data_IF_944201051210
#
_entry.id   IF_944201051210
#
_cell.length_a   1.000
_cell.length_b   1.000
_cell.length_c   1.000
_cell.angle_alpha   90.00
_cell.angle_beta   90.00
_cell.angle_gamma   90.00
#
_symmetry.space_group_name_H-M   'P 1'
#
loop_
_entity.id
_entity.type
_entity.pdbx_description
1 polymer ?
#
# COMPACT_ATOMS: atom_id res chain seq x y z
N UNK A 1 4.53 -15.89 -8.50
CA UNK A 1 5.06 -14.68 -7.70
C UNK A 1 5.71 -14.66 -6.60
N UNK A 2 6.83 -13.76 -6.56
CA UNK A 2 7.62 -13.49 -5.08
C UNK A 2 6.54 -12.51 -4.08
N UNK A 3 7.04 -13.23 -3.29
CA UNK A 3 6.40 -12.83 -1.50
C UNK A 3 7.67 -12.08 -1.05
N UNK A 4 7.37 -10.90 -0.17
CA UNK A 4 8.08 -10.59 0.82
C UNK A 4 7.60 -10.39 2.28
N UNK A 5 8.05 -11.05 3.47
CA UNK A 5 7.14 -10.46 5.00
C UNK A 5 8.30 -10.05 5.44
N UNK A 6 7.88 -8.46 5.74
CA UNK A 6 8.93 -8.08 7.15
C UNK A 6 7.95 -7.54 8.63
N UNK A 7 8.69 -7.71 9.03
CA UNK A 7 8.89 -8.11 10.63
C UNK A 7 8.08 -9.05 11.17
N UNK A 8 8.69 -9.59 12.57
CA UNK A 8 8.17 -10.96 12.79
C UNK A 8 8.57 -12.45 12.22
N UNK A 9 10.17 -12.26 11.42
CA UNK A 9 10.27 -13.05 10.97
C UNK A 9 10.07 -14.71 11.22
N UNK A 10 10.57 -15.11 13.12
CA UNK A 10 10.79 -16.49 13.34
C UNK A 10 9.26 -17.32 12.71
N UNK A 11 8.15 -16.67 13.48
CA UNK A 11 6.79 -16.86 13.80
C UNK A 11 6.18 -17.28 12.52
N UNK A 12 6.38 -16.18 11.53
CA UNK A 12 5.61 -16.19 10.23
C UNK A 12 6.55 -17.34 9.29
N UNK A 13 7.91 -17.80 9.32
CA UNK A 13 8.83 -18.82 8.79
C UNK A 13 7.97 -20.32 9.37
N UNK A 14 7.61 -19.83 10.36
CA UNK A 14 7.08 -21.18 10.44
C UNK A 14 5.64 -21.90 10.04
N UNK A 15 4.88 -20.85 9.92
CA UNK A 15 3.57 -20.95 9.04
C UNK A 15 4.13 -21.24 7.51
N UNK A 16 4.59 -20.31 7.14
CA UNK A 16 4.88 -20.08 5.45
C UNK A 16 6.24 -20.08 5.55
N UNK A 17 6.74 -21.17 5.10
CA UNK A 17 8.54 -21.08 5.31
C UNK A 17 8.84 -21.11 4.24
N UNK A 18 8.75 -21.39 2.67
CA UNK A 18 9.06 -20.92 1.16
C UNK A 18 7.86 -20.83 0.38
N UNK A 19 6.83 -20.88 0.54
CA UNK A 19 5.52 -20.69 -0.19
C UNK A 19 5.31 -21.70 -1.45
N UNK A 20 6.02 -23.02 -1.77
CA UNK A 20 6.10 -23.85 -2.62
C UNK A 20 4.88 -24.21 -2.47
N UNK A 21 3.63 -24.70 -1.12
CA UNK A 21 2.25 -25.12 -1.15
C UNK A 21 1.73 -24.17 -1.64
N UNK A 22 2.30 -22.77 -1.80
CA UNK A 22 1.00 -22.01 -2.66
C UNK A 22 1.14 -21.25 -3.66
N UNK A 23 2.03 -22.48 -4.23
CA UNK A 23 2.90 -21.60 -5.88
C UNK A 23 3.79 -20.56 -5.60
N UNK A 24 4.48 -20.01 -4.58
CA UNK A 24 4.37 -18.99 -4.75
C UNK A 24 6.36 -19.05 -4.22
N UNK A 25 6.68 -18.18 -4.20
CA UNK A 25 8.18 -17.85 -3.63
C UNK A 25 7.75 -16.49 -2.78
N UNK A 26 8.27 -16.95 -1.01
CA UNK A 26 8.51 -16.12 -0.01
C UNK A 26 9.78 -15.91 0.36
N UNK A 27 10.24 -14.87 0.43
CA UNK A 27 11.72 -14.33 0.59
C UNK A 27 11.00 -13.27 2.42
N UNK A 28 12.01 -13.26 3.26
CA UNK A 28 12.01 -12.84 4.85
C UNK A 28 12.57 -11.30 4.82
N UNK A 29 12.97 -10.39 4.97
CA UNK A 29 13.75 -9.24 5.61
C UNK A 29 13.08 -8.58 6.83
N UNK A 30 14.04 -8.20 7.72
CA UNK A 30 13.68 -7.84 9.00
C UNK A 30 13.85 -6.64 8.86
N UNK A 31 12.58 -5.87 9.65
CA UNK A 31 13.03 -4.37 9.57
C UNK A 31 13.42 -3.78 11.23
N UNK A 32 14.82 -3.13 11.50
CA UNK A 32 15.44 -3.71 12.61
C UNK A 32 14.51 -2.54 13.89
N UNK A 33 13.63 -1.55 13.19
CA UNK A 33 13.30 -0.36 13.96
C UNK A 33 11.68 0.03 12.94
N UNK A 34 10.42 0.36 13.24
CA UNK A 34 9.27 1.03 13.13
C UNK A 34 9.93 2.42 12.30
N UNK A 35 10.16 1.96 11.03
CA UNK A 35 10.67 3.26 10.05
C UNK A 35 9.38 3.56 9.36
N UNK A 36 8.15 2.88 9.30
CA UNK A 36 6.96 3.34 8.36
C UNK A 36 6.80 2.30 7.49
N UNK A 37 5.61 2.69 6.92
CA UNK A 37 5.58 1.68 5.77
C UNK A 37 6.07 1.52 4.46
N UNK A 38 6.78 3.19 3.93
CA UNK A 38 7.72 2.94 2.39
C UNK A 38 9.33 2.14 2.71
N UNK A 39 9.77 2.40 3.99
CA UNK A 39 11.17 1.48 4.37
C UNK A 39 11.04 0.82 3.66
N UNK A 40 9.75 -0.36 3.93
CA UNK A 40 9.64 -1.75 3.03
C UNK A 40 10.27 -1.92 1.48
N UNK A 41 9.72 -0.26 0.87
CA UNK A 41 10.25 -0.97 -0.56
C UNK A 41 11.81 -0.35 -0.51
N UNK A 42 12.37 0.79 0.29
CA UNK A 42 13.78 0.64 0.23
C UNK A 42 14.23 -0.92 0.74
N UNK A 43 13.88 -1.08 1.65
CA UNK A 43 14.63 -2.51 2.47
C UNK A 43 14.43 -3.96 1.20
N UNK A 44 13.51 -3.82 0.19
CA UNK A 44 13.10 -4.60 -0.71
C UNK A 44 13.05 -4.40 -1.85
N UNK A 45 14.44 -3.34 -2.13
CA UNK A 45 15.09 -2.81 -3.64
C UNK A 45 15.33 -3.90 -4.41
N UNK A 46 16.14 -4.52 -3.94
CA UNK A 46 16.80 -5.80 -4.67
C UNK A 46 15.99 -6.80 -5.09
N UNK A 47 14.46 -6.89 -4.06
CA UNK A 47 13.68 -7.90 -3.92
C UNK A 47 12.55 -7.84 -5.71
N UNK A 48 12.10 -6.56 -5.03
CA UNK A 48 11.73 -5.37 -6.54
C UNK A 48 12.30 -5.22 -7.68
N UNK A 49 13.17 -5.21 -7.79
CA UNK A 49 14.02 -4.74 -8.97
C UNK A 49 13.59 -3.61 -10.05
N UNK A 50 13.46 -4.39 -11.43
CA UNK A 50 12.46 -3.47 -12.50
C UNK A 50 11.22 -3.49 -12.01
N UNK A 51 10.46 -4.73 -11.40
CA UNK A 51 9.25 -4.59 -11.64
C UNK A 51 7.95 -4.16 -10.83
N UNK A 52 7.39 -4.42 -11.11
CA UNK A 52 6.25 -3.68 -10.48
C UNK A 52 5.76 -4.28 -8.98
N UNK A 53 4.86 -3.61 -7.96
CA UNK A 53 5.33 -4.29 -6.51
C UNK A 53 3.68 -3.95 -6.04
N UNK A 54 3.22 -5.00 -4.94
CA UNK A 54 1.96 -4.97 -4.24
C UNK A 54 2.02 -4.81 -3.10
N UNK A 55 1.98 -3.75 -2.03
CA UNK A 55 1.95 -3.72 -0.46
C UNK A 55 0.63 -4.23 0.07
N UNK A 56 0.87 -5.24 0.96
CA UNK A 56 -0.83 -5.58 1.95
C UNK A 56 -0.23 -5.45 3.10
N UNK A 57 -1.23 -5.14 3.87
CA UNK A 57 -1.06 -4.90 5.56
C UNK A 57 -1.41 -6.10 6.13
N UNK A 58 -0.50 -6.99 6.96
CA UNK A 58 -0.56 -8.31 7.66
C UNK A 58 -2.12 -8.12 8.62
N UNK A 59 -2.89 -7.31 8.55
CA UNK A 59 -3.60 -6.78 9.65
C UNK A 59 -4.86 -6.70 8.77
N UNK A 60 -5.22 -6.59 7.10
CA UNK A 60 -5.72 -6.32 7.00
C UNK A 60 -6.81 -7.56 5.94
N UNK A 61 -7.52 -7.64 6.06
CA UNK A 61 -8.72 -8.84 5.29
C UNK A 61 -9.27 -7.90 4.25
N UNK A 62 -9.53 -8.52 3.24
CA UNK A 62 -9.88 -8.49 2.15
C UNK A 62 -10.98 -9.50 1.79
N UNK A 63 -12.55 -8.73 1.53
CA UNK A 63 -13.52 -9.48 1.44
C UNK A 63 -14.56 -8.84 0.51
N UNK A 64 -15.39 -9.64 -0.66
CA UNK A 64 -15.86 -8.68 -1.57
C UNK A 64 -16.40 -9.48 -2.95
N UNK A 65 -17.07 -9.17 -3.64
CA UNK A 65 -17.58 -8.88 -4.96
C UNK A 65 -16.48 -8.35 -5.87
N UNK A 66 -16.15 -9.11 -7.07
CA UNK A 66 -15.55 -8.73 -7.82
C UNK A 66 -14.18 -8.29 -7.36
N UNK A 67 -13.77 -8.89 -6.17
CA UNK A 67 -12.42 -8.73 -5.70
C UNK A 67 -11.00 -9.32 -6.36
N UNK A 68 -11.45 -10.25 -7.06
CA UNK A 68 -10.27 -10.94 -7.82
C UNK A 68 -10.26 -10.63 -9.03
N UNK A 69 -10.75 -9.89 -9.86
CA UNK A 69 -11.28 -9.26 -10.73
C UNK A 69 -10.14 -7.57 -10.88
N UNK A 70 -10.58 -7.27 -9.64
CA UNK A 70 -10.05 -6.03 -8.96
C UNK A 70 -8.90 -5.99 -9.07
N UNK A 71 -8.34 -6.83 -8.32
CA UNK A 71 -6.82 -7.23 -8.06
C UNK A 71 -6.20 -7.78 -9.42
N UNK A 72 -6.99 -8.41 -10.16
CA UNK A 72 -6.00 -9.16 -11.97
C UNK A 72 -6.00 -7.74 -12.65
N UNK A 73 -6.96 -6.60 -12.37
CA UNK A 73 -6.77 -5.10 -13.30
C UNK A 73 -5.75 -4.32 -12.76
N UNK A 74 -5.85 -4.57 -11.20
CA UNK A 74 -4.58 -3.57 -10.51
C UNK A 74 -2.93 -4.51 -10.64
N UNK A 75 -3.02 -5.65 -11.17
CA UNK A 75 -1.44 -5.85 -11.44
C UNK A 75 -0.83 -5.76 -12.89
N UNK A 76 -2.13 -5.51 -13.52
CA UNK A 76 -1.79 -4.76 -15.14
C UNK A 76 -1.43 -3.33 -15.19
N UNK A 77 -1.20 -2.47 -13.83
CA UNK A 77 -0.64 -1.35 -13.69
C UNK A 77 0.29 -1.35 -14.03
N UNK A 78 0.67 -0.43 -15.62
CA UNK A 78 1.88 -0.19 -16.32
C UNK A 78 2.90 0.76 -15.69
N UNK A 79 2.00 1.83 -14.91
CA UNK A 79 3.00 2.86 -14.31
C UNK A 79 1.79 3.70 -13.54
N UNK A 80 2.62 4.40 -12.23
CA UNK A 80 2.15 4.83 -11.03
C UNK A 80 1.71 4.06 -9.74
N UNK A 81 0.20 4.67 -9.18
CA UNK A 81 0.08 3.94 -7.79
C UNK A 81 -1.54 3.65 -8.03
N UNK A 82 -2.19 2.66 -7.85
CA UNK A 82 -2.97 2.54 -7.21
C UNK A 82 -3.41 2.03 -5.63
N UNK A 83 -4.63 2.83 -5.05
CA UNK A 83 -5.28 2.42 -4.01
C UNK A 83 -6.47 2.36 -3.76
N UNK A 84 -6.72 1.73 -2.46
CA UNK A 84 -7.94 0.91 -2.62
C UNK A 84 -8.88 1.45 -1.31
N UNK A 85 -10.05 2.56 -1.82
CA UNK A 85 -10.63 2.95 -0.80
C UNK A 85 -11.76 2.59 0.17
N UNK A 86 -12.37 2.20 0.79
CA UNK A 86 -13.48 2.32 1.85
C UNK A 86 -14.53 2.99 2.79
N UNK A 87 -15.36 3.41 3.05
CA UNK A 87 -15.82 4.22 3.38
C UNK A 87 -15.99 3.69 5.04
N UNK A 88 -15.25 4.60 5.92
CA UNK A 88 -15.36 4.52 7.14
C UNK A 88 -16.21 5.52 7.99
N UNK A 89 -16.85 5.03 9.48
CA UNK A 89 -17.35 6.12 10.34
C UNK A 89 -16.51 7.07 10.92
N UNK A 90 -14.86 6.76 11.42
CA UNK A 90 -14.16 7.68 11.86
C UNK A 90 -12.93 8.20 10.96
N UNK A 91 -13.40 8.71 10.52
CA UNK A 91 -11.89 8.62 9.03
C UNK A 91 -10.92 9.11 9.58
N UNK A 92 -10.94 10.33 10.87
CA UNK A 92 -9.72 10.66 11.43
C UNK A 92 -8.98 9.46 12.25
N UNK A 93 -8.94 8.27 12.25
CA UNK A 93 -8.20 7.07 12.49
C UNK A 93 -7.50 7.05 11.51
N UNK A 94 -7.31 6.96 9.95
CA UNK A 94 -7.16 6.62 8.99
C UNK A 94 -6.22 7.47 8.37
N UNK A 95 -5.25 7.31 7.28
CA UNK A 95 -4.77 8.17 5.84
C UNK A 95 -6.17 7.98 5.05
N UNK A 96 -6.75 9.66 5.07
CA UNK A 96 -8.27 9.36 3.87
C UNK A 96 -8.42 10.14 2.61
N UNK A 97 -8.79 9.86 1.45
CA UNK A 97 -8.67 10.36 0.62
C UNK A 97 -10.20 11.48 -0.04
N UNK A 98 -10.08 12.40 -0.34
CA UNK A 98 -11.09 13.20 -1.44
C UNK A 98 -10.80 12.88 -2.56
N UNK A 99 -12.34 12.32 -3.54
CA UNK A 99 -12.15 11.95 -5.06
C UNK A 99 -12.72 13.30 -5.70
N UNK A 100 -12.85 13.52 -6.70
CA UNK A 100 -13.63 14.71 -7.53
C UNK A 100 -13.63 14.08 -9.18
N UNK A 101 -14.33 13.96 -9.65
CA UNK A 101 -14.28 13.36 -10.99
C UNK A 101 -13.17 12.83 -11.30
N UNK A 102 -13.98 11.10 -10.44
CA UNK A 102 -12.64 9.96 -10.39
C UNK A 102 -11.31 10.27 -10.38
N UNK A 103 -10.68 11.27 -9.46
CA UNK A 103 -9.31 11.68 -9.49
C UNK A 103 -9.34 11.89 -7.43
N UNK A 104 -8.16 11.52 -7.21
CA UNK A 104 -7.83 11.62 -5.77
C UNK A 104 -7.30 13.51 -6.02
N UNK A 105 -8.02 14.10 -5.16
CA UNK A 105 -7.68 15.73 -5.32
C UNK A 105 -6.90 15.84 -3.38
N UNK A 106 -7.37 15.30 -2.63
CA UNK A 106 -6.55 15.50 -1.12
C UNK A 106 -6.27 13.89 -0.60
N UNK A 107 -5.36 13.74 -0.34
CA UNK A 107 -4.95 12.57 0.81
C UNK A 107 -4.56 13.30 2.05
N UNK A 108 -4.64 12.99 3.19
CA UNK A 108 -4.45 13.28 4.22
C UNK A 108 -4.31 12.09 5.61
N UNK A 109 -3.02 12.05 6.46
CA UNK A 109 -3.12 10.95 7.35
C UNK A 109 -3.98 11.28 8.48
N UNK A 110 -4.64 10.96 9.08
CA UNK A 110 -5.41 11.35 10.56
C UNK A 110 -5.67 12.48 10.58
N UNK A 111 -6.50 13.48 9.77
CA UNK A 111 -6.78 14.13 9.83
C UNK A 111 -7.90 14.99 10.64
N UNK A 112 -7.74 15.99 11.53
CA UNK A 112 -8.26 16.68 12.46
C UNK A 112 -9.52 17.18 12.06
N UNK A 113 -9.56 18.05 11.12
CA UNK A 113 -10.76 18.13 10.67
C UNK A 113 -11.05 17.36 9.32
N UNK A 114 -12.58 17.66 9.38
CA UNK A 114 -13.39 16.70 8.49
C UNK A 114 -13.01 16.30 6.86
N UNK A 115 -12.79 15.51 6.16
CA UNK A 115 -12.23 15.90 4.40
C UNK A 115 -13.09 15.05 3.87
N UNK A 116 -13.28 13.95 4.37
CA UNK A 116 -14.02 12.69 3.44
C UNK A 116 -14.01 11.20 4.33
N UNK A 117 -15.36 10.72 4.20
CA UNK A 117 -15.26 9.20 4.76
C UNK A 117 -14.83 8.23 3.92
N UNK A 118 -13.83 8.64 3.01
CA UNK A 118 -12.99 7.66 2.28
C UNK A 118 -11.50 7.39 2.75
N UNK A 119 -11.26 6.07 3.43
CA UNK A 119 -9.85 5.86 4.06
C UNK A 119 -9.46 4.89 3.14
N UNK A 120 -8.16 5.23 2.72
CA UNK A 120 -7.17 4.64 2.38
C UNK A 120 -6.91 3.39 3.02
N UNK A 121 -7.15 2.04 2.33
CA UNK A 121 -7.16 0.84 2.87
C UNK A 121 -5.34 0.26 2.78
N UNK A 122 -5.57 -1.14 3.74
CA UNK A 122 -3.71 -1.65 3.40
C UNK A 122 -3.69 -2.18 2.41
N UNK A 123 -3.80 -1.93 1.35
CA UNK A 123 -3.52 -2.74 -0.42
C UNK A 123 -3.60 -1.60 -1.08
N UNK A 124 -2.52 -1.84 -1.71
CA UNK A 124 -1.60 -0.79 -2.25
C UNK A 124 -0.35 -1.53 -3.79
N UNK A 125 -0.92 -1.11 -4.80
CA UNK A 125 0.06 -1.37 -6.30
C UNK A 125 0.54 -0.10 -6.58
N UNK A 126 2.17 -0.38 -7.19
CA UNK A 126 2.81 0.54 -7.32
C UNK A 126 4.01 -0.13 -8.95
N UNK A 127 3.95 1.54 -9.72
CA UNK A 127 5.01 0.82 -10.77
C UNK A 127 6.42 0.71 -9.44
N UNK A 128 7.31 0.31 -10.45
CA UNK A 128 8.77 0.19 -9.78
C UNK A 128 9.48 1.73 -9.33
N UNK A 129 8.83 2.96 -9.70
CA UNK A 129 9.32 3.84 -9.13
C UNK A 129 9.07 4.15 -7.49
N UNK A 130 8.29 3.05 -7.48
CA UNK A 130 7.96 3.30 -5.47
C UNK A 130 9.58 3.52 -4.82
N UNK A 131 10.52 2.74 -5.17
CA UNK A 131 11.46 2.81 -4.49
C UNK A 131 12.63 4.31 -4.34
N UNK A 132 12.42 4.86 -5.58
CA UNK A 132 12.93 5.94 -6.16
C UNK A 132 12.63 7.07 -5.03
N UNK A 133 11.00 6.80 -5.03
CA UNK A 133 9.97 8.14 -4.57
C UNK A 133 10.06 7.75 -2.97
N UNK A 134 9.91 5.96 -2.33
CA UNK A 134 10.12 6.18 -1.13
C UNK A 134 11.28 6.79 -0.14
N UNK A 135 12.67 6.09 -0.91
CA UNK A 135 14.01 6.80 -0.62
C UNK A 135 14.18 8.87 -0.58
N UNK A 136 13.25 8.96 -0.79
CA UNK A 136 12.96 10.42 -1.02
C UNK A 136 12.29 11.29 -0.41
N UNK A 137 11.77 10.38 0.47
CA UNK A 137 10.95 10.53 1.87
C UNK A 137 11.52 11.05 2.58
N UNK A 138 10.94 11.86 3.62
CA UNK A 138 11.42 12.59 5.03
C UNK A 138 10.61 11.93 5.81
N UNK A 139 11.12 11.89 7.38
CA UNK A 139 10.63 11.14 8.42
C UNK A 139 9.58 12.02 8.66
N UNK A 140 8.52 11.74 8.93
CA UNK A 140 7.52 12.25 9.59
C UNK A 140 7.70 12.92 11.45
N UNK A 141 6.97 13.67 12.01
CA UNK A 141 7.11 14.15 13.69
C UNK A 141 7.03 12.92 14.11
N UNK A 142 6.94 11.86 13.79
CA UNK A 142 6.83 10.89 14.33
C UNK A 142 8.16 9.89 14.28
N UNK A 143 9.07 9.83 13.23
CA UNK A 143 10.21 9.40 13.13
C UNK A 143 10.18 8.37 11.85
N UNK A 144 9.06 8.33 11.23
CA UNK A 144 8.14 7.03 10.31
C UNK A 144 8.52 8.21 8.65
N UNK A 145 8.45 7.42 7.91
CA UNK A 145 8.43 7.64 6.43
C UNK A 145 6.92 7.33 6.71
N UNK A 146 5.61 8.19 5.60
CA UNK A 146 4.78 8.30 5.54
C UNK A 146 4.01 7.53 4.26
N UNK A 147 2.89 6.68 4.56
CA UNK A 147 2.65 6.29 3.32
C UNK A 147 1.55 7.38 2.36
N UNK A 148 1.26 7.81 2.97
CA UNK A 148 0.24 9.30 2.49
C UNK A 148 1.41 10.25 2.00
N UNK A 149 2.48 10.56 1.92
CA UNK A 149 3.54 11.03 1.97
C UNK A 149 4.13 10.33 -0.16
N UNK A 150 4.17 9.26 0.36
CA UNK A 150 4.68 8.46 -0.86
C UNK A 150 3.63 8.36 -1.73
N UNK A 151 2.12 8.43 -1.45
CA UNK A 151 0.80 8.36 -2.49
C UNK A 151 0.92 9.94 -2.89
N UNK A 152 1.26 10.89 -2.15
CA UNK A 152 1.45 12.34 -2.44
C UNK A 152 2.15 12.66 -3.60
N UNK A 153 3.47 12.09 -3.66
CA UNK A 153 4.41 11.80 -4.55
C UNK A 153 3.99 11.54 -6.28
N UNK A 154 2.92 10.35 -5.68
CA UNK A 154 2.36 9.82 -7.34
C UNK A 154 1.39 10.68 -7.72
N UNK A 155 0.56 11.10 -6.56
CA UNK A 155 -0.48 12.35 -6.95
C UNK A 155 0.04 13.22 -7.61
N UNK A 156 0.95 13.81 -7.07
CA UNK A 156 1.97 15.57 -8.07
C UNK A 156 1.85 15.14 -9.07
N UNK A 157 2.57 13.93 -9.86
CA UNK A 157 2.62 13.84 -11.28
C UNK A 157 1.27 12.84 -11.83
N UNK A 158 0.36 13.31 -11.42
CA UNK A 158 -1.19 12.65 -11.84
C UNK A 158 -1.08 11.11 -12.36
N UNK A 159 -0.19 10.92 -11.15
CA UNK A 159 -0.21 8.88 -11.61
C UNK A 159 -0.70 8.25 -10.28
N UNK A 160 -1.78 8.86 -9.90
CA UNK A 160 -2.36 8.08 -8.65
C UNK A 160 -3.71 8.08 -9.00
N UNK A 161 -3.89 6.61 -8.86
CA UNK A 161 -5.52 6.07 -9.02
C UNK A 161 -6.06 5.52 -8.03
N UNK A 162 -7.90 5.57 -7.71
CA UNK A 162 -8.07 5.16 -6.28
C UNK A 162 -9.44 4.04 -7.38
N UNK A 163 -9.48 3.08 -6.36
CA UNK A 163 -10.94 1.94 -6.76
C UNK A 163 -11.46 1.69 -5.24
N UNK A 164 -12.90 1.32 -5.15
CA UNK A 164 -13.11 1.06 -4.56
C UNK A 164 -13.51 -0.35 -3.25
N UNK A 165 -13.39 -0.63 -1.86
CA UNK A 165 -13.60 -1.90 -1.82
C UNK A 165 -14.82 -1.81 -0.73
N UNK A 166 -15.56 -2.90 -0.74
CA UNK A 166 -16.68 -2.38 0.11
C UNK A 166 -18.50 -3.04 -0.89
N UNK A 167 -19.34 -2.78 -0.48
CA UNK A 167 -20.73 -3.00 -0.86
C UNK A 167 -20.66 -1.96 -2.14
N UNK A 168 -21.32 -2.09 -3.09
CA UNK A 168 -20.93 -1.12 -4.21
C UNK A 168 -21.93 -0.68 -4.22
N UNK A 169 -22.36 0.32 -3.60
CA UNK A 169 -23.64 1.16 -3.51
C UNK A 169 -23.97 1.24 -5.33
#
# INVERSE_FOLDING_TARGET
FKSIINYFPLEYKKILPDGKRLGIKISYIEQDKPRGLPDAFILGEKFIGKNNVSLILGDNFFYGQYLSERLKDSVKLSKGAKVFLHRVSHPERYGVAKVKNNKITIIKEKPKKYISDLAITGLYFFDNKVVEFAKKLKPSKRGELEIVDLLNKYKKVNKLSADYIGRGG
#
